data_IF_713343167763
#
_entry.id   IF_713343167763
#
_cell.length_a   1.000
_cell.length_b   1.000
_cell.length_c   1.000
_cell.angle_alpha   90.00
_cell.angle_beta   90.00
_cell.angle_gamma   90.00
#
_symmetry.space_group_name_H-M   'P 1'
#
loop_
_entity.id
_entity.type
_entity.pdbx_description
1 polymer ?
#
# COMPACT_ATOMS: atom_id res chain seq x y z
N UNK A 1 -20.70 15.51 -4.73
CA UNK A 1 -19.69 15.06 -4.05
C UNK A 1 -18.44 14.66 -3.95
N UNK A 2 -17.37 14.91 -4.64
CA UNK A 2 -16.79 13.89 -5.20
C UNK A 2 -15.88 13.67 -3.74
N UNK A 3 -15.90 14.14 -3.28
CA UNK A 3 -14.47 14.13 -1.56
C UNK A 3 -14.84 13.25 -1.12
N UNK A 4 -16.82 12.71 -0.96
CA UNK A 4 -17.29 11.76 -0.11
C UNK A 4 -17.59 10.32 -0.65
N UNK A 5 -17.20 10.41 -2.12
CA UNK A 5 -17.09 9.17 -2.71
C UNK A 5 -15.64 8.87 -3.01
N UNK A 6 -14.39 9.71 -2.67
CA UNK A 6 -13.52 9.52 -2.43
C UNK A 6 -12.93 8.71 -1.29
N UNK A 7 -13.67 9.19 -0.63
CA UNK A 7 -13.74 8.58 0.98
C UNK A 7 -13.98 7.02 0.92
N UNK A 8 -15.57 7.11 0.34
CA UNK A 8 -16.21 6.01 0.26
C UNK A 8 -15.84 4.99 0.10
N UNK A 9 -15.29 5.66 -1.60
CA UNK A 9 -14.58 4.32 -2.15
C UNK A 9 -13.31 3.29 -1.87
N UNK A 10 -12.74 3.88 -0.22
CA UNK A 10 -11.77 2.68 0.39
C UNK A 10 -12.39 1.87 1.10
N UNK A 11 -13.45 1.76 1.14
CA UNK A 11 -14.44 0.65 1.76
C UNK A 11 -14.77 -0.36 1.37
N UNK A 12 -14.82 0.14 -0.50
CA UNK A 12 -15.64 -0.72 -1.14
C UNK A 12 -14.63 -1.82 -2.21
N UNK A 13 -14.74 -2.84 -2.14
CA UNK A 13 -14.08 -3.89 -2.54
C UNK A 13 -14.99 -4.70 -4.04
N UNK A 14 -13.77 -4.84 -5.01
CA UNK A 14 -14.43 -5.64 -6.33
C UNK A 14 -14.43 -6.96 -6.41
N UNK A 15 -14.54 -7.94 -5.30
CA UNK A 15 -14.45 -8.73 -5.15
C UNK A 15 -13.53 -9.82 -3.78
N UNK A 16 -14.33 -10.78 -3.66
CA UNK A 16 -13.38 -11.40 -2.67
C UNK A 16 -12.28 -11.65 -2.18
N UNK A 17 -11.55 -12.40 -3.21
CA UNK A 17 -10.00 -12.21 -3.40
C UNK A 17 -9.76 -10.66 -3.08
N UNK A 18 -9.94 -9.58 -3.64
CA UNK A 18 -9.52 -7.98 -3.77
C UNK A 18 -9.68 -7.55 -1.69
N UNK A 19 -10.86 -8.25 -1.45
CA UNK A 19 -11.00 -7.87 -0.02
C UNK A 19 -9.56 -8.98 0.92
N UNK A 20 -9.81 -10.03 0.58
CA UNK A 20 -9.01 -11.06 1.69
C UNK A 20 -7.43 -10.44 1.30
N UNK A 21 -7.11 -10.18 0.12
CA UNK A 21 -5.53 -9.31 -0.18
C UNK A 21 -5.25 -8.17 0.62
N UNK A 22 -6.50 -7.22 0.44
CA UNK A 22 -6.19 -6.05 1.47
C UNK A 22 -6.22 -6.52 2.64
N UNK A 23 -6.99 -7.66 3.26
CA UNK A 23 -6.80 -7.71 4.86
C UNK A 23 -5.18 -8.73 4.73
N UNK A 24 -4.99 -9.11 4.16
CA UNK A 24 -3.85 -9.98 4.73
C UNK A 24 -2.49 -9.15 4.56
N UNK A 25 -1.99 -8.19 3.51
CA UNK A 25 -1.30 -7.24 3.56
C UNK A 25 -1.48 -6.13 4.43
N UNK A 26 -2.27 -5.64 4.90
CA UNK A 26 -2.85 -5.36 6.38
C UNK A 26 -2.42 -5.92 8.21
N UNK A 27 -2.87 -7.45 7.65
CA UNK A 27 -2.34 -8.30 8.72
C UNK A 27 -1.13 -8.64 8.86
N UNK A 28 -0.55 -8.60 7.61
CA UNK A 28 0.93 -8.73 7.67
C UNK A 28 2.03 -7.65 8.12
N UNK A 29 1.76 -6.16 7.73
CA UNK A 29 2.60 -5.40 7.48
C UNK A 29 1.99 -4.13 8.93
N UNK A 30 0.36 -4.35 8.66
CA UNK A 30 -0.17 -3.08 8.96
C UNK A 30 0.26 -3.02 10.97
N UNK A 31 0.36 -3.68 11.50
CA UNK A 31 0.66 -4.02 12.99
C UNK A 31 1.97 -3.72 13.48
N UNK A 32 3.06 -4.07 12.67
CA UNK A 32 4.56 -3.14 12.81
C UNK A 32 4.46 -1.84 12.90
N UNK A 33 3.61 -1.20 11.87
CA UNK A 33 3.99 0.10 11.51
C UNK A 33 2.54 1.14 12.47
N UNK A 34 1.29 0.47 12.80
CA UNK A 34 0.71 0.92 13.82
C UNK A 34 1.29 0.77 15.51
N UNK A 35 1.83 -0.35 15.75
CA UNK A 35 3.17 -0.32 16.83
C UNK A 35 4.01 0.92 16.79
N UNK A 36 4.41 1.46 15.80
CA UNK A 36 5.37 2.48 15.62
C UNK A 36 4.93 3.73 15.54
N UNK A 37 3.90 4.11 14.87
CA UNK A 37 3.07 4.78 14.87
C UNK A 37 2.51 5.60 16.23
N UNK A 38 1.47 4.77 16.62
CA UNK A 38 0.35 4.74 17.67
C UNK A 38 -0.81 4.11 16.80
N UNK A 39 -1.60 3.63 17.63
CA UNK A 39 -3.16 3.66 17.06
C UNK A 39 -3.61 5.36 16.24
N UNK A 40 -3.45 6.20 17.16
CA UNK A 40 -4.05 7.84 16.32
C UNK A 40 -3.48 8.14 15.33
N UNK A 41 -2.07 7.56 15.17
CA UNK A 41 -1.48 8.58 14.06
C UNK A 41 -1.62 7.01 12.77
N UNK A 42 -1.40 5.89 13.22
CA UNK A 42 -1.55 5.02 11.86
C UNK A 42 -3.04 5.16 11.27
N UNK A 43 -4.18 5.64 11.96
CA UNK A 43 -5.54 5.46 11.52
C UNK A 43 -5.30 7.37 10.73
N UNK A 44 -4.46 8.39 10.89
CA UNK A 44 -4.63 9.27 10.07
C UNK A 44 -3.72 9.25 9.24
N UNK A 45 -2.58 8.58 9.45
CA UNK A 45 -1.48 8.01 8.44
C UNK A 45 -2.03 7.43 7.22
N UNK A 46 -2.98 5.88 7.65
CA UNK A 46 -4.01 5.15 6.73
C UNK A 46 -4.69 6.16 5.88
N UNK A 47 -5.38 7.53 6.50
CA UNK A 47 -6.40 8.08 5.33
C UNK A 47 -6.06 8.80 4.84
N UNK A 48 -4.47 9.78 5.32
CA UNK A 48 -4.03 10.89 4.31
C UNK A 48 -3.38 9.68 3.17
N UNK A 49 -3.20 8.54 3.13
CA UNK A 49 -2.56 7.29 2.08
C UNK A 49 -4.12 7.60 1.19
N UNK A 50 -4.81 7.02 1.78
CA UNK A 50 -5.63 6.38 0.81
C UNK A 50 -6.40 7.57 0.21
N UNK A 51 -6.31 8.62 0.41
CA UNK A 51 -6.95 10.03 0.27
C UNK A 51 -5.55 10.66 -0.72
N UNK A 52 -4.78 10.43 -1.00
CA UNK A 52 -3.75 10.74 -1.92
C UNK A 52 -3.56 9.71 -2.87
N UNK A 53 -3.92 8.07 -3.01
CA UNK A 53 -4.14 7.41 -3.75
C UNK A 53 -5.45 7.85 -4.80
N UNK A 54 -6.30 7.41 -3.79
CA UNK A 54 -7.34 8.08 -4.88
C UNK A 54 -7.29 9.73 -5.94
N UNK A 55 -6.59 10.53 -5.32
CA UNK A 55 -6.44 11.79 -5.76
C UNK A 55 -5.31 11.71 -6.82
N UNK A 56 -4.08 11.02 -6.79
CA UNK A 56 -3.32 10.70 -7.77
C UNK A 56 -4.01 10.06 -9.34
N UNK A 57 -5.07 9.29 -8.63
CA UNK A 57 -5.64 8.21 -9.64
C UNK A 57 -6.05 9.28 -10.73
N UNK A 58 -7.26 9.91 -9.81
CA UNK A 58 -8.32 11.39 -10.51
C UNK A 58 -7.62 11.80 -11.16
N UNK A 59 -6.20 12.30 -10.59
CA UNK A 59 -5.29 13.45 -11.53
C UNK A 59 -4.61 12.53 -12.99
N UNK A 60 -4.14 11.68 -12.92
CA UNK A 60 -3.41 10.75 -14.11
C UNK A 60 -4.71 10.02 -14.52
N UNK A 61 -5.87 10.15 -14.49
CA UNK A 61 -6.56 9.21 -15.25
C UNK A 61 -8.02 10.28 -15.38
N UNK A 62 -7.61 11.06 -15.50
CA UNK A 62 -8.93 12.19 -15.19
C UNK A 62 -10.29 12.25 -15.98
N UNK A 63 -9.47 11.33 -17.57
CA UNK A 63 -10.11 11.11 -18.84
C UNK A 63 -10.57 9.69 -18.84
N UNK A 64 -10.53 9.16 -17.70
CA UNK A 64 -10.81 7.55 -17.59
C UNK A 64 -12.39 7.10 -17.04
N UNK A 65 -12.92 6.41 -17.45
CA UNK A 65 -14.66 6.14 -16.39
C UNK A 65 -14.37 4.99 -15.30
N UNK A 66 -12.84 4.38 -15.61
CA UNK A 66 -12.54 3.21 -14.07
C UNK A 66 -12.17 3.52 -13.25
N UNK A 67 -13.14 3.52 -11.90
CA UNK A 67 -13.76 3.68 -10.72
C UNK A 67 -12.53 3.19 -10.13
N UNK A 68 -11.13 4.14 -9.45
CA UNK A 68 -10.82 3.16 -8.27
C UNK A 68 -11.51 3.21 -6.81
N UNK A 69 -11.32 1.96 -6.56
CA UNK A 69 -12.03 1.33 -5.23
C UNK A 69 -11.21 0.42 -4.31
N UNK A 70 -11.15 0.77 -3.12
CA UNK A 70 -10.28 -0.50 -2.55
C UNK A 70 -9.64 0.63 -1.48
N UNK A 71 -9.05 -0.08 -0.01
CA UNK A 71 -8.21 0.27 0.59
C UNK A 71 -6.98 -0.08 0.12
N UNK A 72 -6.50 -0.49 -1.00
CA UNK A 72 -5.23 -0.75 -1.39
C UNK A 72 -4.12 0.35 -1.38
N UNK A 73 -4.94 1.53 -1.74
CA UNK A 73 -3.88 2.23 -1.89
C UNK A 73 -3.65 3.21 -0.44
N UNK A 74 -4.28 2.94 0.35
CA UNK A 74 -3.78 3.20 1.57
C UNK A 74 -2.58 2.17 1.90
N UNK A 75 -2.91 1.14 1.97
CA UNK A 75 -2.35 0.01 1.99
C UNK A 75 -0.81 -0.02 1.17
N UNK A 76 -0.66 0.13 0.21
CA UNK A 76 0.37 0.65 -0.37
C UNK A 76 1.38 1.29 0.50
N UNK A 77 0.94 2.67 1.17
CA UNK A 77 1.20 3.78 2.03
C UNK A 77 2.10 3.06 3.31
N UNK A 78 1.05 2.03 3.79
CA UNK A 78 1.51 0.93 4.96
C UNK A 78 2.71 0.24 4.42
N UNK A 79 3.14 -0.28 3.23
CA UNK A 79 3.79 -1.07 2.77
C UNK A 79 5.42 -0.32 2.59
N UNK A 80 5.18 0.74 2.05
CA UNK A 80 6.16 2.65 1.69
C UNK A 80 6.75 2.49 3.34
N UNK A 81 5.49 2.61 4.15
CA UNK A 81 6.44 2.91 5.77
C UNK A 81 6.96 1.78 6.43
N UNK A 82 6.51 0.64 6.02
CA UNK A 82 7.43 -1.22 6.12
C UNK A 82 8.59 -0.98 5.66
N UNK A 83 8.71 -0.84 4.55
CA UNK A 83 9.72 -1.03 3.79
C UNK A 83 10.77 0.48 4.36
N UNK A 84 10.99 1.30 5.11
CA UNK A 84 11.13 2.39 5.80
C UNK A 84 11.69 1.96 7.07
N UNK A 85 10.98 1.63 7.80
CA UNK A 85 11.10 1.09 9.06
C UNK A 85 11.83 0.04 9.44
N UNK A 86 11.38 -1.09 8.57
CA UNK A 86 11.54 -2.27 8.70
C UNK A 86 12.41 -3.52 7.57
N UNK A 87 13.65 -2.59 6.89
CA UNK A 87 13.97 -2.50 5.42
C UNK A 87 14.76 -4.01 5.28
N UNK A 88 15.21 -4.92 6.73
CA UNK A 88 15.24 -6.12 7.00
C UNK A 88 15.20 -7.08 7.68
N UNK A 89 13.63 -6.74 8.10
CA UNK A 89 12.66 -7.76 8.31
C UNK A 89 12.05 -9.00 7.15
N UNK A 90 12.17 -9.68 7.99
CA UNK A 90 11.86 -11.28 6.84
C UNK A 90 10.27 -11.75 6.98
N UNK A 91 9.81 -12.21 6.16
CA UNK A 91 8.50 -12.12 5.79
C UNK A 91 8.39 -14.01 5.27
N UNK A 92 7.38 -14.82 6.08
CA UNK A 92 7.21 -16.01 5.66
C UNK A 92 6.53 -15.77 4.50
N UNK A 93 6.63 -16.52 3.32
CA UNK A 93 6.00 -16.42 2.03
C UNK A 93 5.93 -17.62 1.01
N UNK A 94 4.43 -17.74 1.01
CA UNK A 94 3.89 -19.21 0.56
C UNK A 94 4.47 -18.44 -1.24
N UNK A 95 5.53 -19.90 -1.31
CA UNK A 95 5.67 -20.01 -2.30
C UNK A 95 5.17 -21.20 -3.47
N UNK A 96 4.37 -21.16 -4.43
CA UNK A 96 4.04 -22.28 -5.13
C UNK A 96 5.23 -22.98 -6.22
N UNK A 97 5.44 -23.47 -6.20
CA UNK A 97 6.52 -24.03 -7.42
C UNK A 97 5.66 -25.44 -8.03
N UNK A 98 4.53 -25.28 -8.88
CA UNK A 98 3.61 -26.16 -9.15
C UNK A 98 2.98 -27.07 -8.35
N UNK A 99 3.07 -28.37 -7.41
CA UNK A 99 2.51 -28.66 -6.69
C UNK A 99 3.47 -28.81 -5.36
N UNK A 100 4.37 -28.12 -5.66
CA UNK A 100 5.39 -27.90 -4.05
C UNK A 100 5.37 -27.11 -3.30
N UNK A 101 4.77 -26.95 -2.26
CA UNK A 101 4.29 -25.27 -1.59
C UNK A 101 6.03 -25.45 -0.53
N UNK A 102 6.60 -24.31 -0.63
CA UNK A 102 7.60 -23.67 0.01
C UNK A 102 6.99 -22.53 1.03
N UNK A 103 7.82 -22.77 2.24
CA UNK A 103 7.67 -21.25 2.85
C UNK A 103 9.19 -20.46 3.57
N UNK A 104 9.47 -19.87 2.33
CA UNK A 104 10.94 -19.09 2.58
C UNK A 104 10.73 -18.15 3.46
N UNK A 105 11.54 -17.72 4.02
CA UNK A 105 11.86 -15.98 4.94
C UNK A 105 12.41 -15.19 3.89
N UNK A 106 11.71 -14.35 3.37
CA UNK A 106 12.10 -13.60 2.19
C UNK A 106 12.32 -11.96 3.06
N UNK A 107 13.16 -11.37 2.43
CA UNK A 107 13.21 -9.70 2.97
C UNK A 107 12.13 -9.27 2.45
N UNK A 108 11.49 -8.66 3.49
CA UNK A 108 10.35 -7.47 3.51
C UNK A 108 10.32 -6.11 2.30
N UNK A 109 11.87 -5.89 2.41
CA UNK A 109 11.87 -4.90 0.96
C UNK A 109 12.22 -5.28 -0.47
N UNK A 110 12.48 -6.78 -0.19
CA UNK A 110 12.74 -7.36 -1.73
C UNK A 110 11.17 -7.17 -2.22
N UNK A 111 10.65 -8.16 -1.70
CA UNK A 111 9.13 -8.30 -2.04
C UNK A 111 8.36 -6.75 -2.00
N UNK A 112 7.89 -5.65 -1.25
CA UNK A 112 7.39 -4.40 -1.49
C UNK A 112 8.27 -4.00 -2.51
N UNK A 113 9.70 -3.62 -2.55
CA UNK A 113 10.17 -3.05 -4.11
C UNK A 113 9.58 -3.84 -5.13
N UNK A 114 9.61 -5.13 -5.24
CA UNK A 114 9.20 -5.62 -6.50
C UNK A 114 8.02 -5.72 -7.04
N UNK A 115 7.27 -5.78 -5.67
CA UNK A 115 5.78 -5.46 -5.78
C UNK A 115 5.26 -4.37 -6.22
N UNK A 116 6.07 -2.92 -5.90
CA UNK A 116 6.14 -1.70 -6.46
C UNK A 116 6.41 -1.29 -7.79
N UNK A 117 7.56 -2.49 -8.12
CA UNK A 117 8.02 -1.76 -9.56
C UNK A 117 6.72 -2.97 -10.51
N UNK A 118 6.51 -3.55 -10.23
CA UNK A 118 5.34 -3.91 -10.75
C UNK A 118 4.35 -3.23 -11.16
N UNK A 119 3.94 -2.35 -10.23
CA UNK A 119 2.82 -1.06 -10.07
C UNK A 119 3.47 -0.27 -11.40
N UNK A 120 4.52 0.39 -10.88
CA UNK A 120 5.49 1.76 -11.84
C UNK A 120 5.40 0.76 -13.19
N UNK A 121 6.08 -0.24 -13.61
CA UNK A 121 5.98 -0.99 -14.98
C UNK A 121 4.58 -0.61 -15.43
N UNK A 122 3.56 -1.59 -14.57
CA UNK A 122 2.29 -1.61 -15.35
C UNK A 122 1.54 -0.09 -15.41
N UNK A 123 1.59 0.76 -14.56
CA UNK A 123 1.34 2.08 -14.51
C UNK A 123 1.96 3.42 -15.89
N UNK A 124 3.26 2.63 -16.34
CA UNK A 124 3.92 3.00 -17.56
C UNK A 124 3.11 2.29 -18.89
N UNK A 125 2.68 1.40 -18.54
CA UNK A 125 2.38 0.77 -19.76
C UNK A 125 1.35 0.81 -20.01
N UNK A 126 0.26 1.10 -19.09
CA UNK A 126 -1.09 1.85 -19.48
C UNK A 126 -1.53 3.18 -19.54
N UNK A 127 -0.17 3.84 -19.89
CA UNK A 127 -0.38 5.67 -19.66
C UNK A 127 -1.04 5.88 -21.05
N UNK A 128 -2.11 6.34 -20.93
CA UNK A 128 -2.35 7.03 -22.51
C UNK A 128 -3.48 5.85 -23.33
N UNK A 129 -3.51 4.52 -22.80
CA UNK A 129 -4.50 3.27 -23.23
C UNK A 129 -5.37 3.64 -22.50
N UNK A 130 -7.01 3.50 -23.05
CA UNK A 130 -8.41 3.80 -22.22
C UNK A 130 -8.30 1.93 -21.76
N UNK A 131 -8.02 1.51 -21.12
CA UNK A 131 -8.41 0.27 -20.09
C UNK A 131 -9.67 0.09 -19.02
N UNK A 132 -11.01 0.18 -19.90
CA UNK A 132 -12.04 0.78 -19.22
C UNK A 132 -12.23 -1.13 -19.12
N UNK A 133 -11.92 -1.84 -20.27
CA UNK A 133 -12.58 -3.45 -20.28
C UNK A 133 -11.35 -3.91 -19.14
N UNK A 134 -10.48 -3.97 -18.58
CA UNK A 134 -9.39 -5.06 -18.03
C UNK A 134 -10.22 -4.67 -16.43
N UNK A 135 -10.99 -4.74 -16.01
CA UNK A 135 -11.74 -4.39 -14.24
C UNK A 135 -10.31 -3.47 -13.50
N UNK A 136 -9.67 -2.51 -14.48
CA UNK A 136 -7.87 -2.01 -13.90
C UNK A 136 -8.16 -1.69 -12.31
N UNK A 137 -7.03 -2.74 -11.78
CA UNK A 137 -6.62 -2.18 -10.43
C UNK A 137 -5.78 -0.86 -11.09
N UNK A 138 -6.15 0.19 -9.71
CA UNK A 138 -5.60 1.67 -10.06
C UNK A 138 -4.56 1.58 -9.69
N UNK A 139 -3.59 1.41 -10.45
CA UNK A 139 -2.31 1.05 -10.29
C UNK A 139 -1.81 2.39 -9.95
N UNK A 140 -2.13 3.74 -10.15
CA UNK A 140 -1.63 5.01 -10.00
C UNK A 140 -1.99 5.61 -8.58
N UNK A 141 -3.52 4.79 -8.21
CA UNK A 141 -3.69 5.15 -6.52
C UNK A 141 -2.41 4.04 -6.02
N UNK A 142 -2.15 2.99 -6.15
CA UNK A 142 -1.35 2.17 -5.00
C UNK A 142 0.52 3.23 -5.54
N UNK A 143 0.44 3.94 -6.91
CA UNK A 143 2.08 4.61 -6.67
C UNK A 143 1.88 5.27 -5.79
N UNK A 144 0.76 6.68 -6.22
CA UNK A 144 0.25 7.96 -5.14
C UNK A 144 0.52 7.53 -3.53
N UNK A 145 -0.58 6.46 -3.38
CA UNK A 145 -0.58 5.83 -2.07
C UNK A 145 0.92 5.22 -1.27
N UNK A 146 2.01 4.86 -1.93
CA UNK A 146 3.34 4.62 -1.74
C UNK A 146 3.76 5.28 -1.63
N UNK A 147 4.10 6.62 -2.33
CA UNK A 147 4.96 7.94 -2.10
C UNK A 147 4.34 8.60 -0.98
N UNK A 148 2.96 8.84 -0.79
CA UNK A 148 2.27 9.39 -0.03
C UNK A 148 2.58 8.78 1.65
N UNK A 149 2.73 8.01 1.80
CA UNK A 149 3.38 6.90 2.62
C UNK A 149 4.73 6.67 3.06
N UNK A 150 5.56 7.07 2.24
CA UNK A 150 7.87 7.04 2.27
C UNK A 150 7.47 8.53 2.90
N UNK A 151 6.61 9.31 2.70
CA UNK A 151 7.15 11.03 2.66
C UNK A 151 6.46 11.34 4.20
N UNK A 152 5.15 10.51 4.78
CA UNK A 152 4.60 10.92 5.85
C UNK A 152 4.97 10.41 7.01
N UNK A 153 5.49 8.75 7.01
CA UNK A 153 6.06 7.96 8.10
C UNK A 153 7.34 8.80 8.35
N UNK A 154 7.93 9.56 7.81
CA UNK A 154 9.53 10.46 8.07
C UNK A 154 8.60 11.58 8.95
N UNK A 155 7.92 12.11 8.97
CA UNK A 155 7.20 13.30 9.67
C UNK A 155 6.43 12.64 10.96
N UNK A 156 5.77 11.29 10.98
CA UNK A 156 4.98 11.23 11.90
C UNK A 156 5.58 9.98 12.61
N UNK A 157 6.44 9.37 11.89
CA UNK A 157 7.45 8.22 13.12
C UNK A 157 8.02 9.04 14.35
N UNK A 158 8.00 8.89 15.07
CA UNK A 158 8.63 8.74 16.97
C UNK A 158 9.91 8.81 16.58
N UNK A 159 10.75 9.50 17.13
CA UNK A 159 12.18 9.38 17.17
C UNK A 159 12.69 8.09 17.99
N UNK A 160 13.50 6.72 17.27
CA UNK A 160 14.08 5.78 18.57
C UNK A 160 14.58 6.83 19.61
N UNK A 161 13.97 5.64 20.73
CA UNK A 161 14.25 6.28 21.92
C UNK A 161 15.82 5.87 22.06
N UNK A 162 16.69 6.98 22.97
CA UNK A 162 18.13 6.71 22.67
C UNK A 162 18.38 5.87 23.90
N UNK A 163 19.65 4.59 23.34
CA UNK A 163 20.12 3.70 24.20
C UNK A 163 19.31 4.31 26.10
N UNK A 164 19.15 3.91 26.64
CA UNK A 164 19.39 3.94 28.06
C UNK A 164 20.71 3.89 28.80
N UNK A 165 21.54 4.90 29.03
CA UNK A 165 22.97 4.81 29.49
C UNK A 165 22.76 3.86 30.55
N UNK A 166 23.19 2.23 30.45
CA UNK A 166 23.09 1.61 32.12
C UNK A 166 24.57 2.00 32.39
N UNK A 167 23.97 2.39 33.46
CA UNK A 167 25.19 2.88 34.55
C UNK A 167 25.76 1.86 35.56
#
# INVERSE_FOLDING_TARGET
MPWITLFTSMFLHGGLLHIASNMLYLFIFGDNVEDRLGHLRFLIFYFVCGLAAGATHIVVNAGSSTPSLGASGAIAGVLAAYLRLYPHAEVRTLLFIGPIVLVPRIAAAFLIVFWFFTQFVSGIVTLGVNTDTSGGVAVWAHIGGFIAGLILVQIMAPRPKAPAIAY
#
